data_IF_041610325163
#
_entry.id   IF_041610325163
#
_cell.length_a   1.000
_cell.length_b   1.000
_cell.length_c   1.000
_cell.angle_alpha   90.00
_cell.angle_beta   90.00
_cell.angle_gamma   90.00
#
_symmetry.space_group_name_H-M   'P 1'
#
loop_
_entity.id
_entity.type
_entity.pdbx_description
1 polymer ?
#
# COMPACT_ATOMS: atom_id res chain seq x y z
N UNK A 1 -3.56 6.56 7.60
CA UNK A 1 -2.33 6.11 7.92
C UNK A 1 -2.35 5.50 9.20
N UNK A 2 -2.00 4.73 9.83
CA UNK A 2 -1.33 4.20 11.26
C UNK A 2 -0.16 4.48 11.11
N UNK A 3 0.39 5.14 11.88
CA UNK A 3 1.68 5.37 11.90
C UNK A 3 2.07 4.44 13.09
N UNK A 4 3.41 3.62 12.63
CA UNK A 4 4.04 2.65 13.48
C UNK A 4 4.63 3.07 14.81
N UNK A 5 4.35 2.66 16.36
CA UNK A 5 4.80 3.37 17.56
C UNK A 5 3.84 4.91 17.74
N UNK A 6 2.51 4.51 17.23
CA UNK A 6 2.02 5.94 18.03
C UNK A 6 1.28 5.80 19.20
N UNK A 7 2.12 6.37 19.92
CA UNK A 7 1.29 6.63 21.90
C UNK A 7 2.12 5.41 22.21
N UNK A 8 2.10 5.09 23.64
CA UNK A 8 2.16 4.15 24.51
C UNK A 8 1.98 3.00 24.37
N UNK A 9 0.93 2.54 23.53
CA UNK A 9 -0.06 1.32 24.15
C UNK A 9 0.10 0.37 22.77
N UNK A 10 0.99 -1.00 23.05
CA UNK A 10 1.63 -1.32 22.08
C UNK A 10 0.21 -2.14 21.42
N UNK A 11 -1.05 -2.42 22.25
CA UNK A 11 -1.95 -3.14 21.67
C UNK A 11 -2.80 -2.47 20.70
N UNK A 12 -2.64 -1.15 20.72
CA UNK A 12 -3.60 -0.25 19.96
C UNK A 12 -2.81 0.24 18.66
N UNK A 13 -1.22 0.53 18.68
CA UNK A 13 -0.52 0.44 17.03
C UNK A 13 0.34 0.12 16.68
N UNK A 14 0.30 0.18 15.43
CA UNK A 14 0.80 -0.47 14.29
C UNK A 14 2.18 -1.16 14.56
N UNK A 15 2.61 -2.65 14.37
CA UNK A 15 3.75 -3.11 14.26
C UNK A 15 4.84 -2.32 13.09
N UNK A 16 6.29 -2.70 13.26
CA UNK A 16 6.73 -2.38 11.88
C UNK A 16 7.32 -3.54 11.43
N UNK A 17 7.22 -3.23 10.02
CA UNK A 17 7.33 -4.50 8.94
C UNK A 17 8.39 -5.78 9.47
N UNK A 18 9.14 -5.59 10.37
CA UNK A 18 9.40 -7.26 11.05
C UNK A 18 9.42 -6.98 12.69
N UNK A 19 8.92 -7.44 13.01
CA UNK A 19 8.44 -7.51 14.63
C UNK A 19 8.51 -9.85 14.90
N UNK A 20 8.30 -9.80 16.12
CA UNK A 20 8.71 -11.22 16.76
C UNK A 20 8.28 -11.27 18.18
N UNK A 21 7.34 -12.41 18.37
CA UNK A 21 6.80 -12.31 19.62
C UNK A 21 7.65 -13.66 20.53
N UNK A 22 7.91 -13.43 21.67
CA UNK A 22 8.60 -13.68 22.12
C UNK A 22 7.63 -14.43 23.52
N UNK A 23 8.22 -15.91 23.87
CA UNK A 23 7.44 -16.46 25.16
C UNK A 23 6.64 -16.89 24.79
N UNK A 24 6.28 -17.85 23.98
CA UNK A 24 5.00 -18.26 23.64
C UNK A 24 5.47 -19.90 23.51
N UNK A 25 5.17 -20.38 24.87
CA UNK A 25 5.79 -21.78 24.84
C UNK A 25 4.70 -22.77 25.64
N UNK A 26 3.39 -22.87 25.49
CA UNK A 26 2.45 -23.62 25.78
C UNK A 26 1.33 -23.13 24.89
N UNK A 27 0.51 -24.23 24.52
CA UNK A 27 -0.25 -24.80 23.73
C UNK A 27 -1.83 -23.34 23.86
N UNK A 28 -2.19 -22.58 22.86
CA UNK A 28 -3.24 -21.71 22.87
C UNK A 28 -2.81 -20.34 23.73
N UNK A 29 -1.78 -19.80 23.77
CA UNK A 29 -0.43 -18.75 24.02
C UNK A 29 -0.95 -17.84 22.61
N UNK A 30 -1.36 -16.58 22.93
CA UNK A 30 -1.17 -15.76 21.87
C UNK A 30 -0.27 -14.10 21.94
N UNK A 31 0.03 -13.35 21.12
CA UNK A 31 0.30 -12.21 21.22
C UNK A 31 -0.32 -11.39 20.10
N UNK A 32 -1.41 -10.60 21.26
CA UNK A 32 -2.21 -9.56 20.61
C UNK A 32 -1.98 -8.44 20.24
N UNK A 33 -0.66 -7.98 20.27
CA UNK A 33 0.40 -6.49 19.91
C UNK A 33 0.83 -6.62 18.60
N UNK A 34 0.73 -8.16 18.37
CA UNK A 34 1.36 -7.41 16.94
C UNK A 34 0.21 -7.69 15.90
N UNK A 35 0.39 -6.43 15.07
CA UNK A 35 -0.44 -5.85 14.55
C UNK A 35 -0.12 -5.35 13.61
N UNK A 36 -0.88 -5.25 12.20
CA UNK A 36 -0.48 -4.32 11.00
C UNK A 36 -1.56 -3.34 10.31
N UNK A 37 -1.32 -2.23 10.29
CA UNK A 37 -2.28 -1.45 9.77
C UNK A 37 -1.69 -1.13 8.67
N UNK A 38 -2.97 -0.52 7.44
CA UNK A 38 -3.01 -0.61 6.09
C UNK A 38 -2.95 1.03 5.67
N UNK A 39 -1.93 1.44 5.29
CA UNK A 39 -2.12 3.00 4.37
C UNK A 39 -2.28 2.75 3.09
N UNK A 40 -3.73 3.65 3.10
CA UNK A 40 -4.00 3.57 1.81
C UNK A 40 -2.63 4.76 1.23
N UNK A 41 -2.15 3.96 0.02
CA UNK A 41 -0.79 5.24 -0.50
C UNK A 41 -1.96 5.45 -1.40
N UNK A 42 -1.71 7.53 -1.33
CA UNK A 42 -2.45 8.27 -2.35
C UNK A 42 -1.72 8.56 -3.36
N UNK A 43 -1.58 6.95 -4.27
CA UNK A 43 -1.19 7.19 -5.94
C UNK A 43 -1.69 8.21 -6.72
N UNK A 44 -1.03 8.74 -7.39
CA UNK A 44 -2.07 9.97 -8.50
C UNK A 44 -1.81 9.01 -10.00
N UNK A 45 -3.02 8.63 -10.36
CA UNK A 45 -3.32 8.24 -11.73
C UNK A 45 -3.20 9.38 -12.38
N UNK A 46 -2.30 8.72 -13.87
CA UNK A 46 -1.99 10.16 -14.71
C UNK A 46 -3.31 10.53 -15.37
N UNK A 47 -3.29 11.82 -15.78
CA UNK A 47 -4.59 12.61 -16.49
C UNK A 47 -4.32 12.27 -17.91
N UNK A 48 -3.21 11.15 -18.64
CA UNK A 48 -3.75 11.37 -20.21
C UNK A 48 -3.76 9.91 -20.26
N UNK A 49 -4.69 9.43 -21.39
CA UNK A 49 -4.78 8.02 -22.10
C UNK A 49 -4.53 8.06 -23.43
N UNK A 50 -3.45 6.98 -23.70
CA UNK A 50 -2.76 7.26 -24.94
C UNK A 50 -3.08 5.77 -26.12
N UNK A 51 -2.97 5.92 -27.68
CA UNK A 51 -2.40 4.45 -27.69
C UNK A 51 -1.52 4.88 -28.26
N UNK A 52 -1.21 3.35 -27.59
CA UNK A 52 -0.02 2.65 -27.56
C UNK A 52 0.44 2.24 -28.85
N UNK A 53 1.12 2.80 -30.04
CA UNK A 53 0.85 2.16 -31.50
C UNK A 53 2.46 1.98 -31.79
N UNK A 54 3.51 1.67 -31.26
CA UNK A 54 5.09 0.91 -31.83
C UNK A 54 4.50 -0.46 -30.01
N UNK A 55 3.92 0.12 -28.92
CA UNK A 55 3.76 -1.05 -28.26
C UNK A 55 5.14 -1.38 -27.30
N UNK A 56 5.92 0.18 -27.25
CA UNK A 56 6.58 0.09 -26.36
C UNK A 56 6.71 0.51 -24.76
N UNK A 57 5.21 0.87 -24.13
CA UNK A 57 4.69 1.33 -23.24
C UNK A 57 5.43 2.71 -22.60
N UNK A 58 5.66 3.45 -23.28
CA UNK A 58 6.19 4.91 -23.15
C UNK A 58 4.88 6.21 -23.80
N UNK A 59 4.64 7.19 -23.32
CA UNK A 59 4.23 8.34 -23.72
C UNK A 59 5.22 9.01 -24.73
N UNK A 60 4.70 9.28 -26.55
CA UNK A 60 5.56 9.78 -27.16
C UNK A 60 4.68 11.41 -28.20
N UNK A 61 5.57 11.91 -28.02
CA UNK A 61 5.09 12.77 -28.73
C UNK A 61 3.87 12.15 -30.05
N UNK A 62 4.11 11.10 -30.85
CA UNK A 62 3.37 11.33 -32.01
C UNK A 62 1.85 10.11 -31.39
N UNK A 63 2.17 9.93 -29.92
CA UNK A 63 0.97 8.83 -29.83
C UNK A 63 -0.34 9.54 -29.10
N UNK A 64 -1.29 9.49 -30.31
CA UNK A 64 -2.63 10.06 -29.54
C UNK A 64 -3.61 9.78 -28.63
N UNK A 65 -4.07 10.75 -27.97
CA UNK A 65 -4.91 10.72 -26.91
C UNK A 65 -6.04 10.06 -27.00
N UNK A 66 -6.91 9.62 -26.13
CA UNK A 66 -8.14 8.81 -26.46
C UNK A 66 -8.91 9.55 -24.96
N UNK A 67 -9.74 10.38 -25.99
CA UNK A 67 -10.95 11.17 -25.50
C UNK A 67 -11.67 10.35 -24.26
N UNK A 68 -12.46 11.29 -23.65
CA UNK A 68 -13.86 10.40 -23.02
C UNK A 68 -13.26 9.01 -21.70
N UNK A 69 -12.20 8.52 -21.38
CA UNK A 69 -11.66 7.52 -20.91
C UNK A 69 -12.37 7.89 -19.07
N UNK A 70 -12.81 7.12 -18.78
CA UNK A 70 -13.62 7.49 -17.49
C UNK A 70 -12.47 6.31 -16.76
N UNK A 71 -11.77 6.49 -15.69
CA UNK A 71 -11.19 5.92 -14.59
C UNK A 71 -11.97 5.47 -13.67
N UNK A 72 -12.03 4.64 -12.86
CA UNK A 72 -13.22 3.96 -12.37
C UNK A 72 -12.30 3.07 -10.99
#
# INVERSE_FOLDING_TARGET
PTQPNVGGDRAKDSSTSCETSQGLTKDGESDLTLDFGFVRPRVSVGDFVWLDADRDGIQDDGEKGIKGVELR
#
